data_IF_689030525749
#
_entry.id   IF_689030525749
#
_cell.length_a   1.000
_cell.length_b   1.000
_cell.length_c   1.000
_cell.angle_alpha   90.00
_cell.angle_beta   90.00
_cell.angle_gamma   90.00
#
_symmetry.space_group_name_H-M   'P 1'
#
loop_
_entity.id
_entity.type
_entity.pdbx_description
1 polymer ?
#
# COMPACT_ATOMS: atom_id res chain seq x y z
N UNK A 1 4.75 12.01 -47.04
CA UNK A 1 3.53 13.14 -46.56
C UNK A 1 2.49 11.73 -45.82
N UNK A 2 2.06 10.88 -46.55
CA UNK A 2 1.05 9.75 -46.14
C UNK A 2 2.15 8.80 -44.87
N UNK A 3 3.52 8.49 -44.99
CA UNK A 3 4.07 7.98 -44.15
C UNK A 3 4.17 8.72 -42.72
N UNK A 4 4.19 9.85 -42.75
CA UNK A 4 4.49 10.74 -41.40
C UNK A 4 2.98 11.00 -40.92
N UNK A 5 1.83 11.30 -41.76
CA UNK A 5 0.54 11.19 -40.86
C UNK A 5 0.48 9.65 -40.41
N UNK A 6 0.70 8.80 -40.72
CA UNK A 6 0.33 6.65 -40.03
C UNK A 6 1.20 7.09 -38.91
N UNK A 7 2.75 7.89 -39.07
CA UNK A 7 3.22 7.46 -37.54
C UNK A 7 2.96 8.65 -36.60
N UNK A 8 1.96 9.68 -36.57
CA UNK A 8 1.30 10.79 -35.95
C UNK A 8 0.01 10.18 -35.80
N UNK A 9 -0.53 9.20 -36.44
CA UNK A 9 -1.68 8.31 -35.96
C UNK A 9 -1.16 7.69 -34.78
N UNK A 10 -0.36 6.66 -34.98
CA UNK A 10 0.25 5.64 -34.06
C UNK A 10 0.64 5.80 -32.91
N UNK A 11 1.25 7.51 -32.80
CA UNK A 11 1.76 8.01 -31.66
C UNK A 11 0.13 8.26 -31.05
N UNK A 12 -0.39 9.32 -31.17
CA UNK A 12 -1.92 9.44 -30.77
C UNK A 12 -2.90 8.40 -30.12
N UNK A 13 -2.39 7.28 -31.32
CA UNK A 13 -3.19 5.99 -30.55
C UNK A 13 -3.25 5.23 -29.34
N UNK A 14 -1.40 5.34 -28.83
CA UNK A 14 -0.70 4.77 -28.04
C UNK A 14 -0.37 4.92 -26.89
N UNK A 15 -1.11 6.65 -26.35
CA UNK A 15 -1.31 7.38 -25.59
C UNK A 15 -1.91 7.16 -24.43
N UNK A 16 -2.35 5.95 -24.07
CA UNK A 16 -3.36 5.18 -23.64
C UNK A 16 -3.02 5.80 -21.59
N UNK A 17 -3.15 6.82 -21.73
CA UNK A 17 -3.46 7.40 -19.71
C UNK A 17 -4.24 6.35 -19.28
N UNK A 18 -3.32 5.23 -18.30
CA UNK A 18 -3.63 4.27 -18.07
C UNK A 18 -4.07 4.89 -16.32
N UNK A 19 -5.07 5.72 -15.99
CA UNK A 19 -5.70 6.11 -15.05
C UNK A 19 -6.32 4.89 -13.85
N UNK A 20 -5.45 3.66 -13.39
CA UNK A 20 -5.48 3.08 -12.93
C UNK A 20 -6.62 2.87 -11.45
N UNK A 21 -7.88 3.65 -11.69
CA UNK A 21 -8.89 3.78 -10.35
C UNK A 21 -8.62 2.34 -9.82
N UNK A 22 -8.91 2.49 -7.98
CA UNK A 22 -9.16 1.34 -7.13
C UNK A 22 -10.56 0.81 -8.02
N UNK A 23 -10.52 -0.50 -8.28
CA UNK A 23 -11.93 -0.45 -8.60
C UNK A 23 -12.44 -2.14 -8.22
N UNK A 24 -13.54 -2.42 -7.75
CA UNK A 24 -14.05 -3.31 -6.76
C UNK A 24 -14.81 -2.80 -6.11
N UNK A 25 -15.72 -3.52 -4.53
CA UNK A 25 -16.55 -2.80 -3.72
C UNK A 25 -15.71 -1.75 -2.38
N UNK A 26 -15.69 -0.72 -2.99
CA UNK A 26 -15.19 0.57 -2.14
C UNK A 26 -14.93 0.03 -0.51
N UNK A 27 -16.26 -0.62 0.03
CA UNK A 27 -16.48 -1.22 1.12
C UNK A 27 -15.55 -1.96 2.00
N UNK A 28 -14.88 -2.52 1.12
CA UNK A 28 -13.92 -3.62 1.68
C UNK A 28 -12.78 -3.21 2.35
N UNK A 29 -12.48 -1.66 2.23
CA UNK A 29 -11.35 -1.35 2.86
C UNK A 29 -11.53 0.36 3.39
N UNK A 30 -13.27 1.46 2.75
CA UNK A 30 -13.34 2.27 3.24
C UNK A 30 -14.67 2.34 3.93
N UNK A 31 -15.31 3.10 4.43
CA UNK A 31 -16.34 3.33 4.68
C UNK A 31 -16.71 4.88 4.91
N UNK A 32 -18.00 4.85 4.37
CA UNK A 32 -18.31 6.99 5.08
C UNK A 32 -18.39 7.02 6.66
N UNK A 33 -19.08 5.59 7.27
CA UNK A 33 -19.42 5.80 8.83
C UNK A 33 -18.38 4.59 9.37
N UNK A 34 -17.58 4.98 10.19
CA UNK A 34 -17.53 3.65 11.39
C UNK A 34 -18.00 2.90 11.76
N UNK A 35 -19.55 2.60 11.15
CA UNK A 35 -20.51 1.34 11.60
C UNK A 35 -21.31 0.78 10.00
N UNK A 36 -21.35 -0.22 9.86
CA UNK A 36 -21.87 -0.67 8.74
C UNK A 36 -23.42 -1.33 9.45
N UNK A 37 -24.44 -1.30 9.16
CA UNK A 37 -25.61 -2.05 9.93
C UNK A 37 -25.99 -1.71 11.27
N UNK A 38 -25.23 -0.92 11.92
CA UNK A 38 -25.58 -0.51 13.00
C UNK A 38 -24.30 -1.02 14.25
N UNK A 39 -23.45 -1.16 13.36
CA UNK A 39 -22.01 -2.22 14.71
C UNK A 39 -21.04 -1.82 13.69
N UNK A 40 -19.92 -2.45 14.24
CA UNK A 40 -18.91 -2.40 13.65
C UNK A 40 -18.66 -3.91 13.16
N UNK A 41 -18.11 -3.79 12.23
CA UNK A 41 -18.04 -5.47 11.37
C UNK A 41 -16.70 -5.89 11.99
N UNK A 42 -16.71 -6.93 12.28
CA UNK A 42 -15.71 -7.74 13.31
C UNK A 42 -14.21 -8.02 12.31
N UNK A 43 -14.04 -7.85 10.86
CA UNK A 43 -13.45 -7.51 9.95
C UNK A 43 -12.90 -6.44 9.80
N UNK A 44 -12.97 -5.36 10.61
CA UNK A 44 -12.35 -3.64 10.27
C UNK A 44 -11.74 -3.73 11.69
N UNK A 45 -11.04 -2.84 11.78
CA UNK A 45 -9.88 -2.99 12.84
C UNK A 45 -11.15 -2.85 14.38
N UNK A 46 -10.24 -2.55 15.24
CA UNK A 46 -10.82 -2.13 16.78
C UNK A 46 -10.42 -0.49 17.10
N UNK A 47 -9.74 0.19 16.08
CA UNK A 47 -9.30 1.49 17.16
C UNK A 47 -9.74 2.70 16.08
N UNK A 48 -10.65 2.12 15.11
CA UNK A 48 -11.49 3.57 14.44
C UNK A 48 -12.38 4.69 14.74
N UNK A 49 -12.29 5.32 14.64
CA UNK A 49 -12.40 5.73 12.75
C UNK A 49 -11.03 6.19 12.52
N UNK A 50 -10.65 5.77 11.54
CA UNK A 50 -9.39 5.69 10.43
C UNK A 50 -9.76 6.96 9.63
N UNK A 51 -8.29 7.48 9.22
CA UNK A 51 -8.45 8.77 8.80
C UNK A 51 -8.75 8.17 7.31
N UNK A 52 -9.18 8.78 6.23
CA UNK A 52 -9.54 8.70 5.28
C UNK A 52 -10.56 7.87 4.89
N UNK A 53 -11.36 7.97 5.76
CA UNK A 53 -12.78 6.99 5.48
C UNK A 53 -12.46 5.67 5.24
N UNK A 54 -11.05 5.23 5.92
CA UNK A 54 -10.74 3.90 5.69
C UNK A 54 -11.32 2.67 7.36
N UNK A 55 -11.29 1.83 6.91
CA UNK A 55 -12.20 0.83 8.21
C UNK A 55 -10.90 -0.28 9.08
N UNK A 56 -9.94 0.25 8.39
CA UNK A 56 -8.52 -0.19 8.85
C UNK A 56 -6.68 0.40 8.37
N UNK A 57 -5.96 -0.09 9.19
CA UNK A 57 -4.99 0.39 8.51
C UNK A 57 -4.38 -0.45 7.15
N UNK A 58 -2.69 0.20 6.62
CA UNK A 58 -2.86 -0.69 5.09
C UNK A 58 -2.90 -2.34 5.59
N UNK A 59 -2.19 -2.73 6.67
CA UNK A 59 -2.03 -4.26 6.98
C UNK A 59 -2.83 -4.97 6.53
N UNK A 60 -3.96 -4.23 7.69
CA UNK A 60 -5.31 -4.95 8.27
C UNK A 60 -6.12 -4.80 6.74
N UNK A 61 -6.34 -4.55 5.91
CA UNK A 61 -6.48 -4.38 4.19
C UNK A 61 -5.64 -5.11 3.08
N UNK A 62 -4.40 -5.09 3.29
CA UNK A 62 -3.39 -5.79 2.02
C UNK A 62 -2.90 -6.91 2.94
N UNK A 63 -3.51 -7.83 3.84
CA UNK A 63 -2.79 -8.71 4.25
C UNK A 63 -4.09 -10.21 4.26
N UNK A 64 -3.12 -11.30 4.00
CA UNK A 64 -3.80 -12.71 3.73
C UNK A 64 -3.26 -13.62 5.08
N UNK A 65 -3.61 -14.29 5.34
CA UNK A 65 -3.55 -15.80 5.93
C UNK A 65 -3.19 -16.91 4.70
N UNK A 66 -3.98 -16.68 3.72
CA UNK A 66 -3.51 -17.63 2.96
C UNK A 66 -2.00 -17.54 1.28
N UNK A 67 -1.58 -18.11 0.99
CA UNK A 67 -0.76 -17.75 0.09
C UNK A 67 -0.86 -16.99 -1.27
N UNK A 68 -2.56 -16.35 -1.49
CA UNK A 68 -2.75 -15.87 -2.44
C UNK A 68 -2.31 -14.00 -2.39
N UNK A 69 -1.92 -13.46 -3.47
CA UNK A 69 -1.60 -11.96 -3.68
C UNK A 69 -2.78 -10.90 -3.83
N UNK A 70 -3.31 -11.88 -4.24
CA UNK A 70 -4.89 -10.34 -4.64
C UNK A 70 -6.28 -11.05 -4.34
N UNK A 71 -6.82 -10.71 -3.38
CA UNK A 71 -7.82 -11.00 -2.76
C UNK A 71 -8.97 -10.11 -2.97
N UNK A 72 -10.37 -10.22 -3.73
CA UNK A 72 -11.24 -8.85 -4.33
C UNK A 72 -11.13 -7.86 -4.55
N UNK A 73 -9.46 -7.90 -5.68
CA UNK A 73 -9.05 -7.30 -6.38
C UNK A 73 -8.10 -6.37 -5.88
N UNK A 74 -7.71 -6.70 -4.34
CA UNK A 74 -6.60 -5.83 -3.20
C UNK A 74 -5.63 -6.51 -3.45
N UNK A 75 -4.38 -5.61 -3.72
CA UNK A 75 -3.04 -6.10 -3.62
C UNK A 75 -2.82 -6.31 -2.03
N UNK A 76 -2.14 -7.80 -1.97
CA UNK A 76 -1.91 -8.20 -1.00
C UNK A 76 0.02 -8.54 -0.89
N UNK A 77 -0.51 -6.94 0.57
CA UNK A 77 1.19 -6.96 0.52
C UNK A 77 2.13 -7.59 1.73
N UNK A 78 1.03 -8.74 2.79
CA UNK A 78 1.86 -9.16 3.33
C UNK A 78 0.76 -10.43 3.91
N UNK A 79 1.58 -11.12 3.26
CA UNK A 79 1.15 -13.02 3.57
C UNK A 79 1.54 -13.30 4.97
N UNK A 80 0.92 -14.43 5.59
CA UNK A 80 1.29 -14.71 6.97
C UNK A 80 2.18 -16.26 6.41
N UNK A 81 1.95 -16.72 5.20
CA UNK A 81 2.71 -17.72 4.57
C UNK A 81 3.19 -17.58 3.50
N UNK A 82 4.37 -17.79 2.75
CA UNK A 82 4.83 -17.78 1.93
C UNK A 82 3.72 -17.59 0.49
N UNK A 83 4.21 -16.49 -0.21
CA UNK A 83 3.10 -16.02 -1.35
C UNK A 83 3.62 -17.31 -2.51
N UNK A 84 2.71 -17.46 -3.15
CA UNK A 84 2.67 -18.51 -4.46
C UNK A 84 2.84 -17.56 -5.46
N UNK A 85 2.11 -16.61 -6.18
CA UNK A 85 2.80 -15.34 -7.22
C UNK A 85 2.86 -13.87 -6.54
N UNK A 86 4.29 -13.40 -6.28
CA UNK A 86 4.76 -12.59 -5.78
C UNK A 86 4.13 -11.35 -6.75
N UNK A 87 3.27 -10.32 -6.53
CA UNK A 87 3.62 -8.49 -6.80
C UNK A 87 5.08 -8.62 -7.43
N UNK A 88 4.52 -7.56 -8.29
CA UNK A 88 5.83 -6.87 -9.09
C UNK A 88 6.76 -5.79 -7.37
N UNK A 89 6.15 -5.52 -6.06
CA UNK A 89 6.89 -5.01 -4.80
C UNK A 89 7.14 -6.18 -4.42
N UNK A 90 7.25 -7.31 -4.17
CA UNK A 90 6.95 -8.42 -3.44
C UNK A 90 6.42 -8.43 -2.77
N UNK A 91 6.81 -9.02 -1.42
CA UNK A 91 5.91 -9.07 -0.33
C UNK A 91 6.30 -9.34 1.40
N UNK A 92 5.82 -8.52 2.35
CA UNK A 92 6.31 -8.43 3.61
C UNK A 92 6.30 -9.82 4.30
N UNK A 93 6.00 -11.03 3.90
CA UNK A 93 6.20 -12.28 4.23
C UNK A 93 7.90 -12.67 4.41
N UNK A 94 8.74 -11.70 3.28
CA UNK A 94 10.11 -11.96 3.77
C UNK A 94 10.98 -11.39 4.63
N UNK A 95 10.38 -10.55 4.92
CA UNK A 95 11.29 -9.85 6.20
C UNK A 95 11.13 -10.11 7.70
N UNK A 96 10.14 -11.16 7.62
CA UNK A 96 10.26 -12.19 8.74
C UNK A 96 11.06 -12.98 8.79
N UNK A 97 12.13 -13.44 7.42
CA UNK A 97 13.37 -14.43 7.28
C UNK A 97 14.29 -13.71 7.96
N UNK A 98 14.69 -12.46 7.10
CA UNK A 98 16.14 -11.47 7.13
C UNK A 98 15.28 -10.13 7.03
N UNK A 99 15.85 -9.49 8.13
CA UNK A 99 15.64 -7.68 7.57
C UNK A 99 16.19 -7.36 6.16
N UNK A 100 17.72 -7.96 5.36
CA UNK A 100 18.03 -7.92 4.29
C UNK A 100 17.03 -8.14 2.91
N UNK A 101 15.76 -8.73 3.46
CA UNK A 101 15.02 -8.57 2.20
C UNK A 101 13.48 -8.02 2.43
N UNK A 102 13.98 -6.56 2.60
CA UNK A 102 12.88 -5.88 2.47
C UNK A 102 12.67 -4.48 3.60
N UNK A 103 11.59 -3.92 3.79
CA UNK A 103 11.52 -2.72 4.04
C UNK A 103 10.67 -2.83 5.65
N UNK A 104 11.12 -2.63 6.66
CA UNK A 104 10.59 -2.89 7.78
C UNK A 104 9.31 -1.94 8.29
N UNK A 105 8.67 -1.76 7.87
CA UNK A 105 7.09 -1.31 8.39
C UNK A 105 6.82 -0.84 9.28
N UNK A 106 6.34 -0.21 10.06
CA UNK A 106 5.82 0.07 11.27
C UNK A 106 4.68 -0.25 11.61
N UNK A 107 3.71 -0.49 10.40
CA UNK A 107 2.63 -1.59 10.94
C UNK A 107 2.59 -2.75 10.73
N UNK A 108 3.88 -3.34 11.04
CA UNK A 108 4.19 -5.20 10.98
C UNK A 108 4.57 -5.41 12.28
N UNK A 109 5.24 -4.56 12.99
CA UNK A 109 5.66 -4.13 14.25
C UNK A 109 7.30 -4.95 14.40
N UNK A 110 8.33 -5.15 13.85
CA UNK A 110 8.57 -5.75 13.16
C UNK A 110 9.90 -4.88 12.82
N UNK A 111 10.72 -3.30 13.54
CA UNK A 111 11.56 -2.68 13.08
C UNK A 111 12.88 -3.33 12.75
N UNK A 112 13.57 -2.75 11.51
CA UNK A 112 14.80 -3.42 11.34
C UNK A 112 15.86 -3.53 12.44
N UNK A 113 16.77 -4.13 12.78
CA UNK A 113 17.57 -4.67 13.93
C UNK A 113 19.08 -3.97 13.68
N UNK A 114 19.29 -4.21 11.99
CA UNK A 114 20.22 -3.87 11.11
C UNK A 114 20.83 -2.21 11.41
N UNK A 115 19.92 -1.89 10.43
CA UNK A 115 20.02 -0.37 10.02
C UNK A 115 18.91 0.72 10.36
N UNK A 116 19.79 1.10 11.63
CA UNK A 116 18.67 2.25 12.40
C UNK A 116 18.36 3.29 11.45
N UNK A 117 19.03 3.14 10.24
CA UNK A 117 18.83 4.44 9.17
C UNK A 117 18.63 4.37 7.71
N UNK A 118 18.17 5.01 6.61
CA UNK A 118 18.19 4.53 5.33
C UNK A 118 19.51 5.01 4.87
N UNK A 119 20.06 3.51 4.16
CA UNK A 119 21.68 3.87 3.79
C UNK A 119 21.87 4.97 2.93
N UNK A 120 22.61 5.93 2.95
CA UNK A 120 22.68 7.29 1.71
C UNK A 120 21.64 8.29 2.44
N UNK A 121 21.29 8.47 3.93
CA UNK A 121 20.89 9.24 4.43
C UNK A 121 21.32 10.48 4.69
N UNK A 122 21.20 11.43 3.80
CA UNK A 122 21.82 13.09 4.03
C UNK A 122 21.73 13.77 5.11
N UNK A 123 20.78 13.40 5.48
CA UNK A 123 20.31 14.12 7.17
C UNK A 123 20.15 13.00 8.35
N UNK A 124 20.81 12.71 9.06
CA UNK A 124 20.65 11.80 9.96
C UNK A 124 19.46 12.08 10.66
N UNK A 125 18.11 10.91 10.91
CA UNK A 125 17.40 11.00 11.81
C UNK A 125 15.96 11.69 11.04
N UNK A 126 15.91 11.84 9.78
CA UNK A 126 14.56 11.67 9.30
C UNK A 126 13.94 10.55 9.10
N UNK A 127 14.24 10.13 9.03
CA UNK A 127 13.63 8.48 9.03
C UNK A 127 14.37 7.43 9.37
N UNK A 128 13.76 6.77 10.80
CA UNK A 128 14.67 5.65 11.35
C UNK A 128 14.19 4.14 11.01
N UNK A 129 14.19 3.52 11.61
CA UNK A 129 13.70 1.93 12.22
C UNK A 129 12.70 1.99 12.48
N UNK A 130 12.42 2.71 13.29
CA UNK A 130 10.70 2.81 13.77
C UNK A 130 9.83 3.55 13.46
N UNK A 131 10.44 4.85 12.48
CA UNK A 131 9.67 5.96 11.84
C UNK A 131 9.18 5.36 10.39
N UNK A 132 9.56 4.46 9.44
CA UNK A 132 9.32 3.99 8.19
C UNK A 132 7.95 3.26 8.16
N UNK A 133 7.20 4.04 7.35
CA UNK A 133 5.24 3.60 7.63
C UNK A 133 5.59 3.31 5.75
N UNK A 134 3.84 2.70 5.89
CA UNK A 134 3.30 2.01 4.25
C UNK A 134 3.15 3.74 3.66
N UNK A 135 2.40 4.62 4.14
CA UNK A 135 2.52 5.53 3.45
C UNK A 135 2.33 7.05 4.88
N UNK A 136 2.17 8.17 4.44
CA UNK A 136 2.34 9.66 5.08
C UNK A 136 3.77 10.13 4.64
N UNK A 137 3.47 10.79 6.08
CA UNK A 137 4.96 11.48 5.92
C UNK A 137 6.63 10.87 5.49
N UNK A 138 6.50 9.80 6.58
CA UNK A 138 7.38 9.11 6.32
C UNK A 138 7.84 7.88 5.96
N UNK A 139 6.18 7.57 4.84
CA UNK A 139 5.61 6.50 4.14
C UNK A 139 6.29 6.66 2.80
N UNK A 140 6.00 6.07 1.88
CA UNK A 140 6.81 5.73 0.69
C UNK A 140 5.31 6.16 -0.41
N UNK A 141 3.98 5.36 -0.10
CA UNK A 141 2.86 5.83 -0.51
C UNK A 141 2.14 7.51 -0.02
N UNK A 142 1.05 7.53 -0.69
CA UNK A 142 0.20 8.82 -0.54
C UNK A 142 1.02 10.11 -0.80
N UNK A 143 0.77 11.00 0.03
CA UNK A 143 1.68 12.58 -0.03
C UNK A 143 1.49 12.47 1.35
N UNK A 144 3.46 13.07 1.61
CA UNK A 144 4.48 13.06 2.06
C UNK A 144 4.25 14.18 3.37
N UNK A 145 3.44 14.94 2.81
CA UNK A 145 3.09 16.04 3.63
C UNK A 145 1.63 15.95 4.44
N UNK A 146 1.43 15.04 4.28
CA UNK A 146 -0.16 14.47 4.76
C UNK A 146 0.41 13.10 6.49
N UNK A 147 0.17 13.48 7.33
CA UNK A 147 0.68 13.24 8.62
C UNK A 147 -0.19 11.29 8.40
N UNK A 148 -0.93 11.11 7.90
CA UNK A 148 -1.94 10.20 7.93
C UNK A 148 -0.86 8.75 7.17
N UNK A 149 -0.86 7.50 8.01
CA UNK A 149 0.02 6.56 7.73
C UNK A 149 -0.49 5.72 6.21
N UNK A 150 -1.26 6.13 5.55
CA UNK A 150 -2.73 5.58 4.56
C UNK A 150 -2.31 6.61 3.18
N UNK A 151 -2.28 5.42 1.92
CA UNK A 151 -2.61 5.92 1.15
C UNK A 151 -3.22 6.94 0.26
N UNK A 152 -3.25 7.89 -0.46
CA UNK A 152 -4.64 8.67 -0.84
C UNK A 152 -4.87 7.77 -2.52
N UNK A 153 -5.96 7.37 -2.36
CA UNK A 153 -6.67 7.20 -3.29
C UNK A 153 -8.02 8.02 -4.13
N UNK A 154 -7.60 8.79 -4.99
CA UNK A 154 -8.31 9.24 -5.76
C UNK A 154 -9.67 8.44 -6.09
N UNK A 155 -10.78 8.73 -5.31
CA UNK A 155 -11.69 8.55 -5.38
C UNK A 155 -12.40 8.99 -7.03
N UNK A 156 -13.23 8.25 -7.84
CA UNK A 156 -13.76 8.90 -9.35
C UNK A 156 -14.89 8.80 -8.80
#
# INVERSE_FOLDING_TARGET
MIFFLSIFFYIILGYSAHLEAVSGPCNNCHTMHYSQNGGIPSNWGSSGPYELLLVNDCIGCHSSSTANTIVNNIPIVYNSVAPTTPLAGGNFYYINISDANGHNVVELGNPDDTLTEPPGAQHAGQIGANELTCAGNNGCHGVRNFSASVGMISMK
#
